data_IF_819569842293
#
_entry.id   IF_819569842293
#
_cell.length_a   1.000
_cell.length_b   1.000
_cell.length_c   1.000
_cell.angle_alpha   90.00
_cell.angle_beta   90.00
_cell.angle_gamma   90.00
#
_symmetry.space_group_name_H-M   'P 1'
#
loop_
_entity.id
_entity.type
_entity.pdbx_description
1 polymer ?
#
# COMPACT_ATOMS: atom_id res chain seq x y z
N UNK A 1 -4.86 8.66 -15.43
CA UNK A 1 -5.38 10.12 -14.76
C UNK A 1 -5.28 10.88 -15.83
N UNK A 2 -6.34 11.53 -16.12
CA UNK A 2 -6.62 12.58 -17.26
C UNK A 2 -5.97 14.04 -17.15
N UNK A 3 -5.85 14.87 -17.77
CA UNK A 3 -4.70 15.98 -17.28
C UNK A 3 -5.33 16.97 -16.63
N UNK A 4 -7.23 17.21 -16.68
CA UNK A 4 -7.90 17.86 -16.23
C UNK A 4 -7.62 17.03 -14.46
N UNK A 5 -7.85 16.50 -14.33
CA UNK A 5 -7.78 15.49 -13.30
C UNK A 5 -6.69 15.93 -12.25
N UNK A 6 -4.99 16.08 -12.83
CA UNK A 6 -3.91 16.12 -12.47
C UNK A 6 -3.65 18.46 -12.05
N UNK A 7 -4.53 18.69 -12.74
CA UNK A 7 -4.99 20.35 -12.40
C UNK A 7 -5.15 20.17 -11.34
N UNK A 8 -6.66 19.44 -11.19
CA UNK A 8 -7.96 19.47 -9.87
C UNK A 8 -6.68 19.32 -8.51
N UNK A 9 -5.96 18.15 -8.78
CA UNK A 9 -5.07 17.85 -7.91
C UNK A 9 -4.07 18.64 -7.29
N UNK A 10 -3.60 19.71 -8.32
CA UNK A 10 -2.84 20.61 -7.84
C UNK A 10 -3.30 22.37 -7.74
N UNK A 11 -4.44 22.54 -7.89
CA UNK A 11 -5.59 23.55 -7.14
C UNK A 11 -5.88 23.04 -6.10
N UNK A 12 -6.43 22.22 -5.52
CA UNK A 12 -6.44 21.30 -4.15
C UNK A 12 -5.22 21.83 -3.02
N UNK A 13 -4.09 20.87 -3.51
CA UNK A 13 -2.92 21.11 -2.83
C UNK A 13 -2.72 22.82 -2.70
N UNK A 14 -3.15 23.65 -3.93
CA UNK A 14 -2.89 25.21 -3.53
C UNK A 14 -3.76 25.77 -2.89
N UNK A 15 -4.87 25.12 -2.93
CA UNK A 15 -6.25 25.55 -1.78
C UNK A 15 -6.03 24.71 -0.35
N UNK A 16 -4.38 24.61 0.15
CA UNK A 16 -4.52 23.54 1.19
C UNK A 16 -5.35 22.10 1.97
N UNK A 17 -5.71 21.73 0.30
CA UNK A 17 -6.50 20.36 0.31
C UNK A 17 -6.07 19.09 0.22
N UNK A 18 -5.83 17.93 1.17
CA UNK A 18 -5.22 16.64 0.24
C UNK A 18 -6.31 15.84 -0.40
N UNK A 19 -5.19 15.82 -1.78
CA UNK A 19 -6.07 15.30 -2.90
C UNK A 19 -6.77 13.53 -2.58
N UNK A 20 -5.31 13.41 -1.85
CA UNK A 20 -5.20 11.63 -1.64
C UNK A 20 -5.64 11.52 -0.08
N UNK A 21 -6.62 9.82 0.09
CA UNK A 21 -7.09 9.75 1.42
C UNK A 21 -6.61 8.34 1.16
N UNK A 22 -5.93 7.67 2.51
CA UNK A 22 -5.76 6.23 2.98
C UNK A 22 -6.19 6.17 4.08
N UNK A 23 -7.20 5.33 3.69
CA UNK A 23 -8.16 4.13 5.24
C UNK A 23 -7.93 3.03 5.03
N UNK A 24 -7.34 2.82 6.49
CA UNK A 24 -7.48 1.19 6.88
C UNK A 24 -8.85 1.00 7.02
N UNK A 25 -9.38 0.24 6.68
CA UNK A 25 -10.77 -0.50 7.02
C UNK A 25 -10.84 -1.48 7.39
N UNK A 26 -9.64 -2.04 8.28
CA UNK A 26 -9.96 -3.14 8.66
C UNK A 26 -8.67 -3.72 9.80
N UNK A 27 -8.39 -3.82 10.54
CA UNK A 27 -7.76 -4.10 11.44
C UNK A 27 -7.11 -6.22 11.61
N UNK A 28 -8.42 -6.55 10.88
CA UNK A 28 -7.97 -7.69 10.74
C UNK A 28 -7.26 -8.60 9.31
N UNK A 29 -6.12 -9.44 9.58
CA UNK A 29 -5.28 -9.74 8.77
C UNK A 29 -5.15 -11.11 9.09
N UNK A 30 -5.14 -12.52 7.93
CA UNK A 30 -4.86 -13.62 8.23
C UNK A 30 -3.21 -13.54 8.24
N UNK A 31 -2.14 -12.98 8.33
CA UNK A 31 -1.14 -13.01 8.03
C UNK A 31 -0.60 -12.42 9.43
N UNK A 32 0.82 -12.63 9.87
CA UNK A 32 1.78 -12.11 11.06
C UNK A 32 3.02 -12.10 10.66
N UNK A 33 3.33 -10.95 9.44
CA UNK A 33 4.22 -10.79 9.06
C UNK A 33 5.19 -9.91 10.57
N UNK A 34 6.45 -10.66 10.54
CA UNK A 34 6.95 -9.68 10.89
C UNK A 34 7.72 -8.47 10.28
N UNK A 35 8.03 -7.48 11.72
CA UNK A 35 8.09 -6.25 11.63
C UNK A 35 6.47 -5.67 10.86
N UNK A 36 5.45 -5.80 10.63
CA UNK A 36 3.82 -5.65 10.73
C UNK A 36 3.49 -4.45 11.80
N UNK A 37 4.17 -3.06 11.03
CA UNK A 37 3.42 -2.21 11.99
C UNK A 37 2.10 -2.41 12.26
N UNK A 38 1.23 -2.97 12.24
CA UNK A 38 -0.17 -3.53 12.49
C UNK A 38 -0.08 -4.32 13.77
N UNK A 39 0.81 -5.05 14.04
CA UNK A 39 0.73 -6.20 15.30
C UNK A 39 1.97 -5.50 16.66
N UNK A 40 2.27 -4.10 15.71
CA UNK A 40 3.44 -3.78 17.18
C UNK A 40 2.64 -3.10 18.00
N UNK A 41 2.99 -3.25 19.20
CA UNK A 41 2.29 -2.72 20.56
C UNK A 41 1.91 -1.35 20.34
N UNK A 42 2.95 -0.37 20.14
CA UNK A 42 2.64 1.10 20.52
C UNK A 42 2.19 1.88 18.81
N UNK A 43 1.93 1.02 18.04
CA UNK A 43 1.51 1.74 16.43
C UNK A 43 0.43 2.51 16.84
N UNK A 44 -0.74 2.64 18.04
CA UNK A 44 -1.54 3.83 18.55
C UNK A 44 -0.87 4.98 19.96
N UNK A 45 0.46 4.43 20.10
CA UNK A 45 0.86 5.69 20.58
C UNK A 45 1.15 4.39 22.19
N UNK A 46 1.91 5.84 22.92
CA UNK A 46 2.35 5.18 24.36
C UNK A 46 0.97 4.70 25.34
N UNK A 47 -0.24 4.43 25.01
CA UNK A 47 -1.53 4.12 25.46
C UNK A 47 -1.44 2.69 25.67
N UNK A 48 -0.63 2.02 25.32
CA UNK A 48 -1.28 0.52 25.79
C UNK A 48 -2.20 -0.35 24.76
N UNK A 49 -2.99 0.63 23.95
CA UNK A 49 -3.71 0.07 23.22
C UNK A 49 -3.26 -0.75 22.11
N UNK A 50 -3.35 -1.56 21.54
CA UNK A 50 -3.40 -2.44 20.73
C UNK A 50 -4.06 -2.66 19.20
N UNK A 51 -4.19 -2.40 18.05
CA UNK A 51 -5.06 -2.76 17.41
C UNK A 51 -6.29 -3.08 17.44
N UNK A 52 -6.08 -4.51 17.51
CA UNK A 52 -6.61 -5.91 18.40
C UNK A 52 -7.15 -5.56 19.57
N UNK A 53 -7.82 -4.75 20.25
CA UNK A 53 -8.44 -4.13 21.09
C UNK A 53 -9.59 -3.64 20.99
N UNK A 54 -9.42 -2.17 19.56
CA UNK A 54 -10.54 -2.00 19.17
C UNK A 54 -11.23 -2.45 18.33
N UNK A 55 -12.69 -2.36 17.94
CA UNK A 55 -13.70 -2.57 16.88
C UNK A 55 -13.35 -1.78 15.65
N UNK A 56 -13.49 -2.74 15.14
CA UNK A 56 -13.64 -2.73 13.66
C UNK A 56 -15.23 -2.42 13.09
N UNK A 57 -15.36 -1.39 12.02
CA UNK A 57 -16.58 -1.35 11.28
C UNK A 57 -16.97 -2.39 10.44
N UNK A 58 -17.91 -3.09 10.09
CA UNK A 58 -18.33 -4.21 9.33
C UNK A 58 -19.93 -4.10 8.67
N UNK A 59 -19.68 -4.58 7.24
CA UNK A 59 -20.90 -4.69 7.04
C UNK A 59 -21.72 -3.19 6.39
N UNK A 60 -22.86 -2.89 6.24
CA UNK A 60 -23.59 -1.80 5.77
C UNK A 60 -22.36 -0.86 6.41
N UNK A 61 -22.62 -0.50 8.05
CA UNK A 61 -22.07 0.20 8.63
C UNK A 61 -20.70 0.69 8.41
N UNK A 62 -19.43 -0.22 8.04
CA UNK A 62 -18.43 0.36 7.38
C UNK A 62 -18.35 1.01 5.86
N UNK A 63 -19.50 0.47 5.15
CA UNK A 63 -19.70 1.26 3.64
C UNK A 63 -20.18 2.73 3.91
N UNK A 64 -21.09 2.45 4.77
CA UNK A 64 -22.15 3.88 4.85
C UNK A 64 -20.62 5.00 5.02
N UNK A 65 -20.17 4.69 6.47
CA UNK A 65 -18.90 5.67 7.18
C UNK A 65 -18.07 6.03 6.00
N UNK A 66 -17.54 4.89 5.38
CA UNK A 66 -16.46 5.35 4.55
C UNK A 66 -16.93 6.26 3.58
N UNK A 67 -18.57 5.92 2.51
CA UNK A 67 -18.90 7.08 1.97
C UNK A 67 -18.88 8.03 2.24
N UNK A 68 -19.30 8.21 3.74
CA UNK A 68 -19.44 9.70 4.05
C UNK A 68 -18.01 10.15 4.64
N UNK A 69 -17.19 9.77 4.51
CA UNK A 69 -15.69 10.39 4.67
C UNK A 69 -15.09 10.48 3.22
N UNK A 70 -15.28 9.93 2.09
CA UNK A 70 -15.57 10.14 1.02
C UNK A 70 -15.86 11.58 0.59
N UNK A 71 -17.19 11.51 0.69
CA UNK A 71 -18.05 12.76 0.36
C UNK A 71 -17.89 14.15 1.16
N UNK A 72 -16.83 13.89 2.33
CA UNK A 72 -16.98 15.22 3.22
C UNK A 72 -15.42 15.46 2.33
N UNK A 73 -14.28 14.79 2.09
CA UNK A 73 -12.95 15.12 1.60
C UNK A 73 -13.00 15.27 0.04
N UNK A 74 -14.03 14.55 -0.36
CA UNK A 74 -13.89 14.58 -2.10
C UNK A 74 -12.51 14.04 -2.39
N UNK A 75 -11.75 13.01 -2.08
CA UNK A 75 -10.88 13.07 -2.56
C UNK A 75 -10.45 12.43 -4.04
N UNK A 76 -9.50 12.78 -5.03
CA UNK A 76 -8.95 12.46 -6.43
C UNK A 76 -8.66 10.80 -5.88
N UNK A 77 -7.81 10.50 -4.99
CA UNK A 77 -7.19 9.03 -5.27
C UNK A 77 -7.59 8.42 -3.70
N UNK A 78 -7.65 7.35 -3.58
CA UNK A 78 -8.18 6.92 -2.19
C UNK A 78 -7.05 5.19 -2.16
N UNK A 79 -6.75 5.06 -0.93
CA UNK A 79 -6.02 4.16 -0.90
C UNK A 79 -6.53 3.49 0.34
N UNK A 80 -7.20 1.95 -0.23
CA UNK A 80 -7.64 0.95 1.07
C UNK A 80 -6.73 0.27 1.25
N UNK A 81 -6.39 0.15 2.92
CA UNK A 81 -5.39 -0.60 3.43
C UNK A 81 -6.07 -0.93 4.88
N UNK A 82 -4.95 -1.57 5.45
CA UNK A 82 -5.10 -1.88 7.20
C UNK A 82 -4.63 -3.35 7.08
N UNK A 83 -5.05 -3.76 7.60
CA UNK A 83 -4.64 -5.37 8.40
C UNK A 83 -4.51 -6.02 6.49
N UNK A 84 -5.71 -7.00 6.63
CA UNK A 84 -5.62 -7.10 4.81
C UNK A 84 -7.35 -7.02 4.31
N UNK A 85 -7.59 -5.46 3.49
CA UNK A 85 -8.73 -5.69 2.93
C UNK A 85 -9.58 -6.48 2.52
N UNK A 86 -9.44 -7.07 1.67
CA UNK A 86 -9.97 -8.95 1.50
C UNK A 86 -10.37 -9.71 2.82
N UNK A 87 -10.29 -8.70 3.94
CA UNK A 87 -11.40 -9.88 4.93
C UNK A 87 -12.43 -9.44 4.93
N UNK A 88 -12.45 -7.96 4.42
CA UNK A 88 -13.86 -7.23 3.85
C UNK A 88 -14.41 -7.73 2.86
N UNK A 89 -14.69 -8.56 2.28
CA UNK A 89 -14.83 -8.80 0.66
C UNK A 89 -15.87 -8.35 -0.04
N UNK A 90 -16.99 -8.62 1.01
CA UNK A 90 -18.17 -8.36 0.62
C UNK A 90 -18.52 -6.91 1.02
N UNK A 91 -18.34 -5.74 1.95
CA UNK A 91 -18.28 -4.63 1.60
C UNK A 91 -17.54 -4.44 0.54
N UNK A 92 -16.39 -4.34 0.14
CA UNK A 92 -15.77 -4.22 -0.95
C UNK A 92 -16.47 -4.52 -2.42
N UNK A 93 -16.86 -5.87 -2.44
CA UNK A 93 -18.61 -5.87 -3.70
C UNK A 93 -19.10 -4.13 -3.77
N UNK A 94 -19.54 -4.06 -2.51
CA UNK A 94 -20.79 -3.14 -2.74
C UNK A 94 -20.25 -1.84 -2.74
N UNK A 95 -18.21 -1.40 -1.89
CA UNK A 95 -18.07 0.21 -1.87
C UNK A 95 -17.46 0.24 -3.46
N UNK A 96 -16.52 -0.53 -4.27
CA UNK A 96 -15.71 -0.04 -5.07
C UNK A 96 -16.60 0.51 -6.29
N UNK A 97 -17.91 -0.53 -6.99
CA UNK A 97 -18.64 0.16 -7.60
C UNK A 97 -19.17 1.62 -7.10
N UNK A 98 -19.11 1.79 -5.85
CA UNK A 98 -19.61 3.21 -5.43
C UNK A 98 -18.88 4.34 -5.73
N UNK A 99 -16.95 3.52 -5.89
CA UNK A 99 -16.40 4.82 -5.44
C UNK A 99 -15.95 4.73 -7.08
N UNK A 100 -16.59 3.78 -7.99
CA UNK A 100 -16.14 4.22 -9.15
C UNK A 100 -16.91 5.02 -9.84
N UNK A 101 -18.15 4.91 -9.54
CA UNK A 101 -19.16 5.93 -9.85
C UNK A 101 -19.14 7.58 -9.03
N UNK A 102 -18.04 7.96 -8.39
CA UNK A 102 -17.45 8.82 -7.75
C UNK A 102 -16.93 9.39 -8.34
N UNK A 103 -15.92 8.64 -9.30
CA UNK A 103 -14.40 9.10 -10.39
C UNK A 103 -13.34 8.88 -9.54
N UNK A 104 -13.36 8.46 -8.56
CA UNK A 104 -12.44 8.11 -7.31
C UNK A 104 -11.25 7.25 -7.92
N UNK A 105 -10.32 7.72 -7.86
CA UNK A 105 -8.97 6.48 -8.38
C UNK A 105 -8.68 5.96 -6.96
N UNK A 106 -9.37 4.61 -7.37
CA UNK A 106 -8.95 3.69 -6.25
C UNK A 106 -7.41 2.38 -6.12
N UNK A 107 -7.11 2.77 -5.21
CA UNK A 107 -5.55 1.95 -4.56
C UNK A 107 -6.35 0.43 -3.61
N UNK A 108 -6.36 -0.51 -4.08
CA UNK A 108 -6.83 -1.53 -2.91
C UNK A 108 -5.09 -2.01 -2.56
N UNK A 109 -4.77 -2.28 -1.28
CA UNK A 109 -3.45 -2.95 -1.46
C UNK A 109 -3.71 -4.20 -0.30
N UNK A 110 -3.61 -5.04 -0.50
CA UNK A 110 -3.48 -6.67 -0.25
C UNK A 110 -2.40 -7.85 -0.35
N UNK A 111 -2.61 -8.97 0.10
CA UNK A 111 -1.22 -9.86 0.57
C UNK A 111 -2.27 -10.61 -0.58
N UNK A 112 -3.15 -10.96 -1.93
CA UNK A 112 -4.13 -11.42 -1.86
C UNK A 112 -4.29 -13.24 -1.66
N UNK A 113 -4.47 -13.03 -0.43
CA UNK A 113 -4.61 -14.67 0.15
C UNK A 113 -5.51 -15.39 -0.34
N UNK A 114 -6.72 -14.48 -0.90
CA UNK A 114 -7.75 -15.09 -0.90
C UNK A 114 -7.74 -15.16 -2.65
N UNK A 115 -8.33 -15.72 -4.03
CA UNK A 115 -8.78 -15.22 -5.02
C UNK A 115 -9.56 -13.75 -4.92
N UNK A 116 -9.13 -12.52 -6.16
CA UNK A 116 -9.42 -11.82 -6.84
C UNK A 116 -10.86 -11.54 -7.66
N UNK A 117 -11.68 -10.95 -7.36
CA UNK A 117 -12.71 -10.99 -7.90
C UNK A 117 -12.73 -10.56 -8.98
N UNK A 118 -13.28 -11.63 -10.62
CA UNK A 118 -13.28 -11.09 -12.14
C UNK A 118 -13.72 -9.69 -12.35
N UNK A 119 -15.02 -9.65 -11.40
CA UNK A 119 -16.28 -8.37 -11.42
C UNK A 119 -15.25 -7.34 -11.35
N UNK A 120 -14.19 -7.23 -10.36
CA UNK A 120 -13.01 -6.14 -10.20
C UNK A 120 -12.11 -5.58 -11.18
N UNK A 121 -12.37 -6.61 -12.38
CA UNK A 121 -11.58 -6.00 -13.43
C UNK A 121 -11.88 -4.94 -14.58
N UNK A 122 -13.63 -5.29 -14.25
CA UNK A 122 -14.41 -4.14 -14.91
C UNK A 122 -13.89 -2.70 -14.26
N UNK A 123 -13.66 -2.49 -13.36
CA UNK A 123 -13.51 -1.04 -12.47
C UNK A 123 -12.40 -0.41 -12.99
N UNK A 124 -12.13 0.19 -13.61
CA UNK A 124 -11.25 1.24 -14.98
C UNK A 124 -10.77 1.89 -13.76
N UNK A 125 -11.07 2.94 -12.64
CA UNK A 125 -10.08 3.51 -11.93
C UNK A 125 -9.69 2.36 -10.28
N UNK A 126 -9.68 1.44 -10.72
CA UNK A 126 -9.07 0.39 -9.07
C UNK A 126 -8.10 0.19 -10.13
N UNK A 127 -7.00 -0.04 -9.25
CA UNK A 127 -5.84 -0.52 -8.90
C UNK A 127 -5.10 -1.12 -7.77
N UNK A 128 -5.15 -2.74 -8.00
CA UNK A 128 -5.02 -3.49 -7.36
C UNK A 128 -3.81 -4.01 -6.81
N UNK A 129 -3.27 -3.51 -5.82
CA UNK A 129 -1.71 -3.95 -5.34
C UNK A 129 -1.43 -4.78 -4.84
N UNK A 130 -1.01 -5.87 -4.54
CA UNK A 130 -0.46 -7.39 -4.25
C UNK A 130 0.86 -7.13 -3.85
N UNK A 131 0.96 -7.24 -2.36
CA UNK A 131 2.10 -7.32 -1.60
C UNK A 131 3.04 -8.65 -1.54
N UNK A 132 4.46 -8.31 -2.28
CA UNK A 132 5.30 -9.26 -2.34
C UNK A 132 6.46 -9.21 -1.75
N UNK A 133 7.20 -10.04 -0.98
CA UNK A 133 8.04 -9.38 -0.01
C UNK A 133 9.60 -10.36 -0.51
N UNK A 134 9.94 -10.70 -1.54
CA UNK A 134 11.17 -11.13 -1.91
C UNK A 134 10.38 -12.64 -3.09
N UNK A 135 11.57 -13.02 -3.31
CA UNK A 135 11.28 -14.56 -4.06
C UNK A 135 10.43 -15.07 -3.11
N UNK A 136 10.10 -16.63 -3.81
CA UNK A 136 9.30 -17.09 -3.58
C UNK A 136 9.69 -17.95 -1.80
N UNK A 137 11.26 -18.28 -1.78
CA UNK A 137 11.22 -19.00 -0.31
C UNK A 137 11.32 -18.49 0.50
N UNK A 138 11.64 -17.35 0.67
CA UNK A 138 11.69 -15.92 1.72
C UNK A 138 10.41 -15.07 1.67
N UNK A 139 9.54 -14.76 0.56
CA UNK A 139 8.21 -14.77 0.34
C UNK A 139 6.88 -15.73 1.59
N UNK A 140 6.75 -17.18 1.23
CA UNK A 140 6.53 -18.00 1.99
C UNK A 140 6.78 -18.02 3.28
N UNK A 141 8.39 -18.37 3.51
CA UNK A 141 8.37 -17.93 5.44
C UNK A 141 7.74 -17.15 5.74
N UNK A 142 7.72 -15.78 5.34
CA UNK A 142 7.23 -14.34 5.33
C UNK A 142 5.78 -14.26 5.68
N UNK A 143 5.00 -14.72 4.32
CA UNK A 143 4.24 -14.05 4.36
C UNK A 143 2.73 -15.28 4.36
N UNK A 144 3.25 -16.35 5.10
CA UNK A 144 1.84 -16.97 5.29
C UNK A 144 0.48 -16.71 6.32
N UNK A 145 -0.44 -17.56 5.23
CA UNK A 145 -0.34 -18.38 4.24
C UNK A 145 -0.78 -17.77 2.54
N UNK A 146 -0.28 -16.48 1.99
CA UNK A 146 -0.24 -15.67 1.19
C UNK A 146 1.05 -16.69 0.61
N UNK A 147 0.75 -17.55 -0.15
CA UNK A 147 2.32 -18.29 -0.24
C UNK A 147 2.27 -17.79 -2.04
N UNK A 148 3.23 -17.91 -2.78
CA UNK A 148 3.80 -17.68 -4.39
C UNK A 148 2.07 -18.22 -5.04
N UNK A 149 2.45 -19.70 -4.63
CA UNK A 149 1.30 -20.71 -5.43
C UNK A 149 0.17 -20.11 -5.29
N UNK A 150 -0.55 -19.52 -4.15
CA UNK A 150 -1.82 -19.40 -3.55
C UNK A 150 -1.72 -17.80 -4.22
N UNK A 151 -1.19 -16.87 -4.49
CA UNK A 151 -1.36 -15.45 -4.88
C UNK A 151 -0.90 -15.43 -6.55
N UNK A 152 -0.39 -16.90 -7.10
CA UNK A 152 -0.15 -16.75 -8.46
C UNK A 152 -1.88 -17.29 -8.77
N UNK A 153 -2.61 -18.50 -8.60
CA UNK A 153 -4.02 -18.71 -8.25
C UNK A 153 -5.10 -17.64 -8.05
N UNK A 154 -4.57 -16.89 -6.92
CA UNK A 154 -5.55 -15.55 -6.82
C UNK A 154 -5.44 -14.40 -7.64
N UNK A 155 -4.01 -14.31 -8.14
CA UNK A 155 -4.82 -13.36 -9.75
C UNK A 155 -4.76 -13.66 -10.74
N UNK A 156 -4.51 -15.08 -11.22
CA UNK A 156 -4.38 -15.36 -12.65
C UNK A 156 -5.41 -14.47 -13.64
N UNK A 157 -7.01 -14.26 -13.24
CA UNK A 157 -7.69 -13.41 -13.98
C UNK A 157 -7.98 -11.80 -14.17
N UNK A 158 -6.82 -11.62 -13.50
CA UNK A 158 -6.54 -9.88 -12.58
C UNK A 158 -5.42 -9.45 -13.42
N UNK A 159 -5.47 -7.98 -13.44
CA UNK A 159 -4.37 -7.41 -13.65
C UNK A 159 -3.96 -6.24 -12.62
N UNK A 160 -2.86 -6.77 -11.66
CA UNK A 160 -2.39 -5.98 -10.80
C UNK A 160 -1.06 -5.44 -11.17
N UNK A 161 -0.93 -5.03 -9.67
CA UNK A 161 0.26 -3.90 -9.43
C UNK A 161 0.89 -4.85 -8.05
N UNK A 162 2.57 -5.21 -8.71
CA UNK A 162 3.10 -5.78 -7.48
C UNK A 162 3.97 -4.96 -6.45
N UNK A 163 3.89 -4.94 -5.34
CA UNK A 163 4.65 -4.30 -4.30
C UNK A 163 5.57 -5.09 -3.71
N UNK A 164 6.95 -4.54 -3.34
CA UNK A 164 7.96 -5.31 -3.04
C UNK A 164 8.55 -4.22 -1.50
N UNK A 165 8.64 -4.99 -0.36
CA UNK A 165 9.10 -3.38 1.14
C UNK A 165 10.56 -4.79 0.81
N UNK A 166 11.51 -3.60 0.02
CA UNK A 166 12.87 -4.12 0.21
C UNK A 166 13.17 -4.20 1.57
N UNK A 167 13.64 -4.89 2.12
CA UNK A 167 14.50 -5.64 3.67
C UNK A 167 16.23 -5.73 3.80
N UNK A 168 16.99 -5.40 5.01
CA UNK A 168 18.14 -5.55 5.14
C UNK A 168 18.48 -7.22 4.28
N UNK A 169 17.53 -8.13 4.93
CA UNK A 169 17.83 -9.30 3.69
C UNK A 169 17.95 -9.47 2.56
N UNK A 170 17.26 -8.88 2.09
CA UNK A 170 17.05 -8.65 0.08
C UNK A 170 18.36 -7.80 -0.07
N UNK A 171 18.47 -6.42 0.58
CA UNK A 171 19.22 -5.63 0.44
C UNK A 171 20.51 -6.11 0.15
N UNK A 172 20.85 -7.33 0.88
CA UNK A 172 22.36 -8.03 1.45
C UNK A 172 22.65 -8.90 0.13
N UNK A 173 22.08 -8.91 -0.86
CA UNK A 173 22.30 -10.24 -1.76
C UNK A 173 22.10 -9.52 -3.08
N UNK A 174 23.39 -9.48 -3.87
CA UNK A 174 23.39 -8.83 -5.48
C UNK A 174 23.11 -9.74 -6.62
N UNK A 175 22.18 -8.79 -6.89
CA UNK A 175 21.56 -9.34 -8.24
C UNK A 175 20.01 -9.89 -7.86
N UNK A 176 19.22 -10.11 -6.19
CA UNK A 176 17.96 -10.30 -6.11
C UNK A 176 17.22 -9.72 -6.48
N UNK A 177 17.27 -8.21 -6.35
CA UNK A 177 16.62 -7.18 -6.82
C UNK A 177 16.23 -7.58 -8.77
N UNK A 178 17.02 -7.55 -9.10
CA UNK A 178 16.90 -8.13 -11.01
C UNK A 178 16.34 -9.51 -11.00
N UNK A 179 16.47 -10.64 -10.03
CA UNK A 179 15.96 -11.81 -10.47
C UNK A 179 14.00 -11.20 -9.78
N UNK A 180 14.29 -11.20 -8.58
CA UNK A 180 12.77 -10.80 -8.52
C UNK A 180 12.22 -9.75 -9.79
N UNK A 181 12.78 -8.92 -10.27
CA UNK A 181 11.79 -8.25 -11.54
C UNK A 181 11.79 -8.77 -12.81
N UNK A 182 12.75 -9.41 -12.86
CA UNK A 182 12.41 -10.76 -14.39
C UNK A 182 11.49 -11.56 -14.19
N UNK A 183 11.46 -12.32 -12.74
CA UNK A 183 10.20 -12.92 -12.63
C UNK A 183 8.85 -12.64 -12.94
N UNK A 184 8.97 -11.59 -11.81
CA UNK A 184 7.68 -10.54 -12.22
C UNK A 184 7.06 -9.81 -13.41
N UNK A 185 8.19 -9.71 -14.19
CA UNK A 185 7.70 -8.74 -14.95
C UNK A 185 7.40 -9.60 -16.65
N UNK A 186 7.75 -11.33 -16.30
CA UNK A 186 8.00 -11.99 -17.38
C UNK A 186 6.21 -12.62 -17.24
N UNK A 187 5.53 -12.01 -15.98
CA UNK A 187 3.97 -12.55 -16.10
C UNK A 187 3.19 -11.63 -16.42
N UNK A 188 2.06 -12.03 -17.70
CA UNK A 188 0.64 -11.31 -18.22
C UNK A 188 0.01 -10.81 -16.90
N UNK A 189 -0.48 -11.44 -15.74
CA UNK A 189 -0.93 -10.70 -14.89
C UNK A 189 -0.54 -9.61 -14.05
N UNK A 190 0.76 -9.15 -14.11
CA UNK A 190 1.45 -7.98 -13.54
C UNK A 190 1.61 -7.10 -14.72
N UNK A 191 0.97 -6.10 -14.60
CA UNK A 191 0.81 -4.39 -15.12
C UNK A 191 1.94 -3.73 -14.69
N UNK A 192 2.37 -3.33 -13.37
CA UNK A 192 3.60 -2.67 -12.53
C UNK A 192 4.00 -3.45 -11.54
N UNK A 193 5.24 -2.91 -11.32
CA UNK A 193 6.40 -3.24 -9.97
C UNK A 193 6.63 -2.43 -9.34
N UNK A 194 6.90 -1.73 -8.00
CA UNK A 194 7.69 -1.07 -7.81
C UNK A 194 8.11 -1.32 -6.28
N UNK A 195 8.91 -0.81 -5.45
CA UNK A 195 9.56 -1.17 -4.12
C UNK A 195 9.53 -0.04 -3.35
N UNK A 196 9.60 -0.05 -2.21
CA UNK A 196 9.68 0.77 -0.94
C UNK A 196 10.60 0.09 0.18
N UNK A 197 11.56 1.28 0.18
CA UNK A 197 12.67 0.54 1.24
C UNK A 197 12.07 0.47 2.74
N UNK A 198 12.34 -0.79 3.33
CA UNK A 198 11.84 -0.98 4.66
C UNK A 198 11.94 0.33 5.80
N UNK A 199 11.11 0.84 6.34
CA UNK A 199 10.97 2.22 7.51
C UNK A 199 10.62 1.04 9.05
N UNK A 200 11.55 1.09 9.51
CA UNK A 200 11.53 0.67 10.96
C UNK A 200 10.87 1.67 12.05
N UNK A 201 9.85 1.22 12.77
CA UNK A 201 9.70 1.45 13.79
C UNK A 201 10.75 2.08 14.93
N UNK A 202 10.60 3.06 15.53
CA UNK A 202 11.67 3.66 16.50
C UNK A 202 12.04 2.14 17.21
N UNK A 203 13.39 1.97 17.62
CA UNK A 203 13.81 1.36 18.27
C UNK A 203 13.93 -0.21 17.48
N UNK A 204 13.55 -0.40 16.27
CA UNK A 204 13.49 -1.77 15.81
C UNK A 204 14.82 -2.30 15.68
N UNK A 205 15.02 -3.57 15.65
CA UNK A 205 16.30 -4.41 15.51
C UNK A 205 15.73 -5.34 15.24
N UNK A 206 16.91 -6.16 14.21
CA UNK A 206 16.71 -7.29 13.14
C UNK A 206 17.46 -7.14 12.34
N UNK A 207 17.58 -8.81 11.22
CA UNK A 207 17.92 -8.39 10.03
C UNK A 207 17.31 -7.80 8.90
N UNK A 208 15.78 -6.95 9.09
CA UNK A 208 15.07 -6.61 8.26
C UNK A 208 16.10 -4.98 7.68
N UNK A 209 16.53 -4.12 8.95
CA UNK A 209 17.38 -3.14 9.14
C UNK A 209 17.86 -2.80 7.59
N UNK A 210 17.86 -1.75 6.95
CA UNK A 210 18.69 -1.41 5.68
C UNK A 210 19.64 -0.63 6.18
N UNK A 211 21.13 -0.83 6.44
CA UNK A 211 22.14 -0.07 6.81
C UNK A 211 22.14 1.47 5.46
N UNK A 212 23.05 2.29 6.16
CA UNK A 212 23.22 3.71 5.02
C UNK A 212 23.87 3.12 4.03
N UNK A 213 24.88 1.83 4.37
CA UNK A 213 25.69 1.83 3.25
C UNK A 213 24.80 0.69 2.17
N UNK A 214 23.97 -0.24 2.38
CA UNK A 214 23.08 -1.40 1.86
C UNK A 214 22.33 -0.41 1.25
N UNK A 215 21.40 0.72 1.93
CA UNK A 215 20.43 1.53 1.06
C UNK A 215 21.11 2.33 0.19
N UNK A 216 22.40 2.64 -0.43
CA UNK A 216 22.85 3.38 -1.17
C UNK A 216 23.02 2.31 -2.23
N UNK A 217 23.68 1.02 -2.03
CA UNK A 217 23.79 -0.04 -3.18
C UNK A 217 22.66 -0.23 -3.68
N UNK A 218 21.26 -0.54 -3.22
CA UNK A 218 20.08 -0.68 -3.39
C UNK A 218 19.39 0.14 -4.43
N UNK A 219 19.86 1.42 -3.86
CA UNK A 219 19.15 2.97 -4.86
C UNK A 219 20.27 2.54 -6.01
N UNK A 220 21.44 2.36 -6.32
CA UNK A 220 21.67 2.65 -7.39
C UNK A 220 21.80 1.55 -8.25
N UNK A 221 21.62 0.08 -7.36
CA UNK A 221 21.24 -0.97 -8.19
C UNK A 221 19.64 -0.64 -8.79
N UNK A 222 18.71 -0.06 -8.25
CA UNK A 222 17.44 0.29 -9.17
C UNK A 222 17.37 1.48 -9.97
N UNK A 223 18.20 2.30 -9.56
CA UNK A 223 18.77 3.30 -10.84
C UNK A 223 19.02 2.57 -12.07
N UNK A 224 19.72 1.38 -12.21
CA UNK A 224 20.54 0.34 -12.68
C UNK A 224 19.00 -0.53 -13.78
N UNK A 225 18.36 -0.63 -12.52
CA UNK A 225 17.70 -1.60 -13.32
C UNK A 225 16.17 -0.98 -13.91
N UNK A 226 15.53 0.21 -13.87
CA UNK A 226 15.10 0.86 -14.01
C UNK A 226 14.81 0.76 -15.67
N UNK A 227 15.67 1.37 -16.30
CA UNK A 227 15.59 1.06 -17.61
C UNK A 227 15.47 -0.17 -18.73
N UNK A 228 15.89 -0.82 -17.59
CA UNK A 228 15.87 -2.69 -18.51
C UNK A 228 14.21 -2.85 -18.16
N UNK A 229 13.42 -2.76 -17.47
CA UNK A 229 12.38 -3.35 -16.68
C UNK A 229 10.94 -2.61 -17.33
N UNK A 230 9.98 -2.80 -18.31
CA UNK A 230 9.15 -1.64 -18.49
C UNK A 230 8.09 -1.45 -17.53
N UNK A 231 7.70 -2.30 -17.01
CA UNK A 231 6.65 -2.91 -16.19
C UNK A 231 7.42 -2.38 -14.35
N UNK A 232 8.67 -1.88 -14.31
CA UNK A 232 9.46 -1.27 -13.14
C UNK A 232 9.17 -0.18 -13.11
N UNK A 233 8.09 0.27 -12.13
CA UNK A 233 7.82 2.14 -12.32
C UNK A 233 8.13 2.97 -11.23
N UNK A 234 9.39 2.79 -10.65
CA UNK A 234 10.39 3.77 -9.94
C UNK A 234 11.33 4.16 -11.14
N UNK A 235 10.78 5.77 -11.11
CA UNK A 235 11.28 6.45 -12.03
C UNK A 235 12.74 7.23 -11.45
N UNK A 236 13.86 8.22 -11.73
CA UNK A 236 14.69 8.39 -11.39
C UNK A 236 14.61 9.38 -10.25
N UNK A 237 13.15 10.32 -10.11
CA UNK A 237 13.03 11.03 -9.00
C UNK A 237 12.42 10.28 -7.63
N UNK A 238 11.30 9.35 -7.92
CA UNK A 238 11.47 8.49 -7.01
C UNK A 238 12.85 8.38 -6.33
N UNK A 239 13.46 7.65 -7.41
CA UNK A 239 14.74 6.67 -6.55
C UNK A 239 15.46 8.23 -5.78
N UNK A 240 15.58 9.02 -6.66
CA UNK A 240 16.65 10.48 -5.75
C UNK A 240 15.91 10.40 -4.62
N UNK A 241 14.36 10.77 -4.21
CA UNK A 241 13.73 11.38 -2.92
C UNK A 241 13.78 10.20 -1.92
N UNK A 242 14.44 8.97 -2.19
CA UNK A 242 15.03 7.91 -1.94
C UNK A 242 15.68 8.04 -0.97
N UNK A 243 16.98 8.40 -1.86
CA UNK A 243 18.27 9.00 -1.64
C UNK A 243 18.65 9.93 -0.18
N UNK A 244 17.48 11.10 -0.49
CA UNK A 244 16.94 11.89 0.22
C UNK A 244 15.62 12.05 1.01
N UNK A 245 15.70 11.53 2.02
CA UNK A 245 14.18 10.87 2.58
C UNK A 245 14.27 12.22 3.63
N UNK A 246 12.66 13.00 3.81
CA UNK A 246 12.46 14.14 4.42
C UNK A 246 13.14 13.85 5.75
N UNK A 247 12.94 15.09 6.58
CA UNK A 247 13.32 14.98 7.80
C UNK A 247 12.74 15.39 8.75
N UNK A 248 11.39 15.33 8.76
CA UNK A 248 10.13 15.81 9.20
C UNK A 248 8.79 15.37 8.31
N UNK A 249 7.79 15.55 9.19
CA UNK A 249 6.37 15.64 8.45
C UNK A 249 6.01 16.60 7.54
N UNK A 250 6.64 17.79 7.70
CA UNK A 250 5.96 19.34 6.66
C UNK A 250 6.95 19.24 5.52
N UNK A 251 8.48 17.88 5.35
CA UNK A 251 8.63 18.38 4.01
C UNK A 251 8.49 16.94 2.87
N UNK A 252 7.79 15.91 4.27
CA UNK A 252 6.96 14.65 3.36
C UNK A 252 5.91 14.92 2.67
N UNK A 253 5.97 14.79 1.24
CA UNK A 253 5.18 14.68 0.30
C UNK A 253 3.64 13.88 0.83
N UNK A 254 4.04 13.20 1.12
CA UNK A 254 2.76 11.72 1.87
C UNK A 254 1.88 12.91 2.64
N UNK A 255 2.88 12.99 3.69
CA UNK A 255 2.32 13.96 4.99
C UNK A 255 1.40 15.20 4.22
N UNK A 256 2.05 15.50 3.10
CA UNK A 256 1.16 16.92 2.82
C UNK A 256 0.06 16.97 1.81
N UNK A 257 0.38 16.24 1.03
CA UNK A 257 -0.83 15.59 0.43
C UNK A 257 -1.97 14.87 0.52
N UNK A 258 -1.69 13.71 1.62
CA UNK A 258 -2.89 12.50 2.00
C UNK A 258 -3.11 12.60 3.23
N UNK A 259 -4.36 12.35 3.19
CA UNK A 259 -5.33 12.66 4.85
C UNK A 259 -4.94 10.66 5.18
N UNK A 260 -5.02 10.71 6.30
CA UNK A 260 -4.79 8.95 6.24
C UNK A 260 -6.06 8.52 7.80
N UNK A 261 -7.18 8.38 7.92
CA UNK A 261 -7.99 8.07 9.27
C UNK A 261 -7.85 6.72 9.20
N UNK A 262 -8.08 5.90 10.34
CA UNK A 262 -8.22 5.01 10.76
C UNK A 262 -9.69 4.39 11.07
N UNK A 263 -10.34 3.02 10.49
CA UNK A 263 -11.83 2.82 10.46
C UNK A 263 -12.07 2.33 11.94
N UNK A 264 -11.21 2.23 12.67
CA UNK A 264 -11.46 1.53 14.17
C UNK A 264 -11.35 3.09 14.94
N UNK A 265 -10.86 4.21 14.75
CA UNK A 265 -11.21 5.51 15.35
C UNK A 265 -11.70 6.87 15.42
N UNK A 266 -11.61 7.12 13.55
CA UNK A 266 -11.42 8.57 13.56
C UNK A 266 -12.88 8.28 12.26
N UNK A 267 -13.87 6.92 12.26
CA UNK A 267 -14.86 7.09 11.51
C UNK A 267 -16.04 7.39 12.68
N UNK A 268 -15.73 7.49 14.22
CA UNK A 268 -16.82 7.35 15.46
C UNK A 268 -16.95 8.94 15.22
N UNK A 269 -16.48 9.93 14.77
CA UNK A 269 -16.64 11.37 14.99
C UNK A 269 -16.06 12.06 14.19
N UNK A 270 -17.26 12.95 13.55
CA UNK A 270 -17.20 14.70 12.90
C UNK A 270 -16.35 15.07 13.68
N UNK A 271 -15.43 15.24 13.80
CA UNK A 271 -14.47 16.39 14.86
C UNK A 271 -13.32 16.29 14.51
N UNK A 272 -12.89 16.80 12.89
CA UNK A 272 -11.68 16.91 12.60
C UNK A 272 -10.74 18.00 13.54
N UNK A 273 -10.06 17.52 14.26
CA UNK A 273 -8.59 18.31 14.89
C UNK A 273 -8.30 18.55 13.73
N UNK A 274 -7.89 20.15 13.46
CA UNK A 274 -7.68 20.77 12.61
C UNK A 274 -5.76 20.94 13.16
#
# INVERSE_FOLDING_TARGET
MKKSEVLNAWASILAGQKPSLSIEITRECPLHCPGCYAYEPEHLGAGGVTLRQLADYKGDDLVRRLLAIVDQERPIHLSLVGGDPLVRYRELEVLLPQLERRGIHVQLVTSAFRPLPKSWTNLSRLSMVVSIDGLQPEHDERRKPATYERILNSIRDSLVTIHCTVTGQIAGRPGYLEEFLRFWSARSEVKRIWVSLFTPQQGAEGPELISPAMRRLVLDELERLFPLYPKFQMNRAMIEELRHPPQSPEECIFARTTLSPVSYTHLVKGSASR
#
